data_IF_356436886736
#
_entry.id   IF_356436886736
#
_cell.length_a   1.000
_cell.length_b   1.000
_cell.length_c   1.000
_cell.angle_alpha   90.00
_cell.angle_beta   90.00
_cell.angle_gamma   90.00
#
_symmetry.space_group_name_H-M   'P 1'
#
loop_
_entity.id
_entity.type
_entity.pdbx_description
1 polymer ?
#
# COMPACT_ATOMS: atom_id res chain seq x y z
N UNK A 1 9.54 7.75 18.70
CA UNK A 1 9.77 6.46 17.89
C UNK A 1 8.42 5.89 17.84
N UNK A 2 7.68 5.23 16.89
CA UNK A 2 6.69 4.63 16.96
C UNK A 2 6.64 2.95 17.74
N UNK A 3 6.31 2.36 19.25
CA UNK A 3 6.55 0.83 19.12
C UNK A 3 6.51 -0.10 17.30
N UNK A 4 6.93 -1.18 18.02
CA UNK A 4 6.63 -2.06 16.59
C UNK A 4 5.39 -2.64 17.15
N UNK A 5 4.91 -2.50 17.78
CA UNK A 5 3.52 -3.06 17.96
C UNK A 5 2.32 -1.84 17.25
N UNK A 6 2.68 -1.06 16.84
CA UNK A 6 1.88 -0.06 16.81
C UNK A 6 1.85 0.01 14.81
N UNK A 7 3.25 -0.15 14.69
CA UNK A 7 3.22 -0.08 13.25
C UNK A 7 2.76 -1.22 12.56
N UNK A 8 2.67 -2.76 13.47
CA UNK A 8 2.50 -3.62 12.92
C UNK A 8 0.70 -3.39 13.15
N UNK A 9 0.30 -3.04 13.70
CA UNK A 9 -0.97 -2.69 13.56
C UNK A 9 -1.49 -1.84 12.50
N UNK A 10 -1.05 -1.20 12.18
CA UNK A 10 -1.21 -0.16 10.99
C UNK A 10 -0.91 -0.65 10.05
N UNK A 11 -0.16 -1.26 9.77
CA UNK A 11 0.48 -2.07 8.89
C UNK A 11 -0.27 -3.28 8.06
N UNK A 12 -1.20 -3.74 9.20
CA UNK A 12 -1.89 -5.16 8.55
C UNK A 12 -3.41 -4.21 8.53
N UNK A 13 -3.80 -3.00 9.29
CA UNK A 13 -5.06 -2.58 8.24
C UNK A 13 -4.54 -2.25 7.36
N UNK A 14 -3.62 -1.08 6.47
CA UNK A 14 -3.33 -1.10 5.14
C UNK A 14 -2.90 -2.30 4.48
N UNK A 15 -2.73 -3.57 4.61
CA UNK A 15 -2.66 -5.01 4.15
C UNK A 15 -3.88 -5.33 3.84
N UNK A 16 -4.99 -5.16 4.56
CA UNK A 16 -6.65 -5.27 4.45
C UNK A 16 -6.87 -4.13 3.37
N UNK A 17 -6.34 -2.95 3.32
CA UNK A 17 -7.13 -2.20 2.40
C UNK A 17 -6.46 -2.45 0.87
N UNK A 18 -5.19 -2.75 0.90
CA UNK A 18 -4.99 -3.16 -0.28
C UNK A 18 -5.28 -4.56 -0.85
N UNK A 19 -5.53 -5.59 -0.41
CA UNK A 19 -6.08 -7.00 -0.34
C UNK A 19 -7.45 -6.56 -0.80
N UNK A 20 -8.10 -5.60 -0.66
CA UNK A 20 -9.70 -5.29 -1.19
C UNK A 20 -9.25 -4.33 -2.05
N UNK A 21 -8.78 -3.81 -2.30
CA UNK A 21 -8.01 -3.05 -3.57
C UNK A 21 -7.91 -4.06 -4.58
N UNK A 22 -6.66 -4.67 -4.70
CA UNK A 22 -6.68 -5.66 -5.62
C UNK A 22 -8.40 -6.61 -5.88
N UNK A 23 -8.69 -6.86 -5.09
CA UNK A 23 -9.77 -7.75 -5.28
C UNK A 23 -11.22 -7.13 -5.85
N UNK A 24 -11.09 -5.46 -5.69
CA UNK A 24 -11.70 -4.96 -6.49
C UNK A 24 -11.46 -4.69 -8.33
N UNK A 25 -9.85 -4.64 -8.31
CA UNK A 25 -9.25 -4.52 -9.30
C UNK A 25 -9.27 -5.32 -10.18
N UNK A 26 -9.69 -7.14 -9.73
CA UNK A 26 -9.60 -8.20 -10.77
C UNK A 26 -10.71 -8.57 -10.85
N UNK A 27 -12.20 -8.32 -10.32
CA UNK A 27 -13.63 -8.05 -10.31
C UNK A 27 -13.64 -7.00 -11.33
N UNK A 28 -13.58 -6.00 -11.55
CA UNK A 28 -13.71 -4.74 -12.46
C UNK A 28 -13.04 -5.20 -13.31
N UNK A 29 -13.39 -4.82 -15.05
CA UNK A 29 -12.39 -5.25 -16.05
C UNK A 29 -12.20 -4.00 -16.86
N UNK A 30 -13.03 -2.64 -16.30
CA UNK A 30 -12.94 -1.42 -16.51
C UNK A 30 -11.73 -0.78 -15.96
N UNK A 31 -11.34 -1.41 -15.64
CA UNK A 31 -9.92 -0.89 -14.75
C UNK A 31 -8.42 -1.10 -15.33
N UNK A 32 -7.79 0.13 -15.38
CA UNK A 32 -6.38 0.02 -16.33
C UNK A 32 -5.25 -0.83 -16.10
N UNK A 33 -4.90 -2.16 -16.92
CA UNK A 33 -3.82 -3.06 -16.57
C UNK A 33 -2.46 -2.14 -15.55
N UNK A 34 -2.61 -0.96 -16.17
CA UNK A 34 -1.75 -0.37 -14.95
C UNK A 34 -1.66 -0.07 -13.39
N UNK A 35 -2.30 0.14 -13.43
CA UNK A 35 -3.28 -0.33 -11.81
C UNK A 35 -2.81 -1.34 -11.39
N UNK A 36 -3.74 -2.36 -12.25
CA UNK A 36 -4.13 -3.85 -11.74
C UNK A 36 -2.47 -3.97 -10.77
N UNK A 37 -1.60 -3.43 -11.97
CA UNK A 37 -0.29 -4.40 -12.02
C UNK A 37 0.62 -3.36 -10.82
N UNK A 38 0.20 -2.35 -10.16
CA UNK A 38 0.32 -1.41 -9.23
C UNK A 38 0.02 -2.43 -8.06
N UNK A 39 -1.21 -2.31 -7.86
CA UNK A 39 -2.04 -2.78 -6.50
C UNK A 39 -1.53 -4.09 -6.53
N UNK A 40 -1.09 -5.20 -7.38
CA UNK A 40 -0.54 -6.68 -7.17
C UNK A 40 0.94 -6.51 -6.91
N UNK A 41 1.75 -5.39 -7.55
CA UNK A 41 3.09 -5.71 -6.92
C UNK A 41 2.76 -5.26 -5.24
N UNK A 42 2.27 -4.27 -4.79
CA UNK A 42 1.41 -3.51 -3.42
C UNK A 42 1.54 -4.57 -2.64
N UNK A 43 0.25 -5.57 -3.41
CA UNK A 43 0.28 -6.36 -1.80
C UNK A 43 1.31 -7.86 -2.13
N UNK A 44 2.39 -8.00 -2.91
CA UNK A 44 3.28 -8.99 -2.97
C UNK A 44 4.03 -8.28 -1.61
N UNK A 45 4.56 -7.23 -1.91
CA UNK A 45 5.02 -6.41 -1.38
C UNK A 45 4.89 -6.33 0.21
N UNK A 46 3.21 -5.92 0.54
CA UNK A 46 2.72 -6.10 1.99
C UNK A 46 2.86 -7.44 2.30
N UNK A 47 2.79 -8.62 1.54
CA UNK A 47 3.05 -9.69 2.56
C UNK A 47 4.34 -10.25 2.53
N UNK A 48 5.54 -9.61 1.90
CA UNK A 48 6.71 -9.91 2.12
C UNK A 48 7.10 -8.83 3.43
N UNK A 49 6.57 -7.54 3.35
CA UNK A 49 6.83 -6.91 4.55
C UNK A 49 6.44 -7.30 5.91
N UNK A 50 5.44 -7.84 5.53
CA UNK A 50 4.95 -8.97 6.97
C UNK A 50 5.74 -9.44 7.72
N UNK A 51 6.51 -10.46 7.33
CA UNK A 51 7.59 -11.05 7.78
C UNK A 51 8.71 -10.14 8.42
N UNK A 52 9.41 -8.55 7.58
CA UNK A 52 10.16 -7.69 8.01
C UNK A 52 9.42 -6.71 9.35
N UNK A 53 8.26 -6.59 9.47
CA UNK A 53 7.73 -6.14 10.29
C UNK A 53 7.85 -6.53 11.55
N UNK A 54 7.83 -8.42 11.58
CA UNK A 54 7.85 -9.01 12.42
C UNK A 54 9.47 -9.35 13.20
N UNK A 55 10.42 -9.28 12.26
CA UNK A 55 11.54 -9.28 12.70
C UNK A 55 12.60 -8.29 13.28
N UNK A 56 11.75 -7.43 13.73
CA UNK A 56 12.22 -6.09 15.17
C UNK A 56 12.98 -5.40 14.42
N UNK A 57 13.60 -5.82 13.26
CA UNK A 57 14.68 -4.64 12.06
C UNK A 57 13.98 -3.18 11.98
N UNK A 58 15.24 -2.45 12.70
CA UNK A 58 14.42 -1.06 12.37
C UNK A 58 14.57 -0.52 10.67
N UNK A 59 15.85 -0.89 10.40
CA UNK A 59 16.59 -0.61 9.27
C UNK A 59 15.74 -1.25 8.18
N UNK A 60 15.07 -2.18 8.21
CA UNK A 60 14.54 -3.57 7.59
C UNK A 60 13.40 -2.88 7.26
N UNK A 61 12.79 -2.32 8.50
CA UNK A 61 10.87 -1.89 8.21
C UNK A 61 11.37 -0.75 7.65
N UNK A 62 12.36 0.09 7.72
CA UNK A 62 12.22 1.75 7.00
C UNK A 62 12.37 1.41 5.72
N UNK A 63 13.24 0.65 5.24
CA UNK A 63 13.10 0.40 3.73
C UNK A 63 12.16 -0.09 3.36
N UNK A 64 11.37 -1.32 4.16
CA UNK A 64 9.93 -1.62 3.50
C UNK A 64 8.88 -0.35 3.35
N UNK A 65 8.66 0.32 4.06
CA UNK A 65 8.21 1.23 4.04
C UNK A 65 8.24 2.21 3.12
N UNK A 66 9.02 2.91 3.17
CA UNK A 66 9.88 3.31 1.82
C UNK A 66 9.68 2.85 0.36
N UNK A 67 9.80 1.47 -0.18
CA UNK A 67 9.38 0.48 -1.19
C UNK A 67 8.43 0.78 -1.18
N UNK A 68 7.21 0.55 -0.75
CA UNK A 68 5.88 0.17 -0.66
C UNK A 68 5.42 1.82 -0.71
N UNK A 69 5.82 2.77 0.06
CA UNK A 69 5.50 4.16 -0.25
C UNK A 69 6.08 4.69 -1.80
N UNK A 70 7.00 3.96 -2.71
CA UNK A 70 7.14 4.31 -3.52
C UNK A 70 6.11 3.59 -4.71
N UNK A 71 5.84 2.46 -4.22
CA UNK A 71 4.81 1.55 -5.22
C UNK A 71 3.49 2.12 -4.99
N UNK A 72 3.23 2.66 -4.17
CA UNK A 72 2.24 3.50 -3.50
C UNK A 72 1.74 4.91 -4.31
N UNK A 73 2.69 5.55 -4.24
CA UNK A 73 2.75 7.10 -5.33
C UNK A 73 2.49 6.83 -6.89
N UNK A 74 3.16 5.27 -7.16
CA UNK A 74 2.77 5.24 -8.23
C UNK A 74 1.63 4.44 -8.87
N UNK A 75 0.95 3.99 -8.06
CA UNK A 75 -0.63 3.19 -7.98
C UNK A 75 -1.50 4.34 -7.93
N UNK A 76 -1.12 5.66 -6.79
CA UNK A 76 -1.97 6.92 -6.68
C UNK A 76 -1.87 7.67 -7.94
N UNK A 77 -0.88 7.91 -8.79
CA UNK A 77 -0.75 8.86 -9.93
C UNK A 77 -1.19 7.35 -11.26
N UNK A 78 -1.29 6.34 -11.18
CA UNK A 78 -1.83 5.84 -12.17
C UNK A 78 -3.88 5.65 -11.81
N UNK A 79 -4.02 5.92 -10.41
CA UNK A 79 -5.25 6.20 -10.27
C UNK A 79 -5.57 7.52 -10.49
N UNK A 80 -5.35 8.52 -10.63
CA UNK A 80 -4.98 10.10 -10.86
C UNK A 80 -5.41 10.10 -12.71
N UNK A 81 -4.63 9.85 -13.50
CA UNK A 81 -3.98 9.45 -14.87
C UNK A 81 -5.90 8.77 -15.27
N UNK A 82 -6.14 7.23 -14.54
CA UNK A 82 -7.53 6.77 -14.99
C UNK A 82 -8.53 7.51 -15.16
N UNK A 83 -9.18 8.11 -16.24
CA UNK A 83 -10.83 8.62 -16.43
C UNK A 83 -11.32 7.64 -16.37
N UNK A 84 -12.43 7.89 -14.99
CA UNK A 84 -13.41 7.48 -15.23
C UNK A 84 -13.72 5.81 -13.91
N UNK A 85 -12.44 6.00 -13.45
CA UNK A 85 -12.42 4.95 -12.33
C UNK A 85 -13.08 4.78 -11.08
N UNK A 86 -13.25 4.04 -10.45
CA UNK A 86 -14.18 3.66 -9.35
C UNK A 86 -13.86 4.55 -8.51
N UNK A 87 -14.67 5.47 -7.97
CA UNK A 87 -14.31 5.89 -7.12
C UNK A 87 -13.73 5.55 -5.50
N UNK A 88 -14.48 4.12 -5.01
CA UNK A 88 -13.87 3.48 -4.24
C UNK A 88 -12.53 3.01 -4.06
N UNK A 89 -12.10 2.74 -5.46
CA UNK A 89 -10.56 2.14 -5.90
C UNK A 89 -9.12 3.47 -5.44
N UNK A 90 -9.92 4.55 -5.98
CA UNK A 90 -9.30 6.04 -6.23
C UNK A 90 -8.98 6.05 -4.52
N UNK A 91 -10.01 5.80 -3.87
CA UNK A 91 -10.26 6.63 -2.28
C UNK A 91 -9.08 5.09 -1.51
N UNK A 92 -9.46 4.23 -1.62
CA UNK A 92 -8.52 3.18 -1.38
C UNK A 92 -7.17 2.96 -1.80
N UNK A 93 -6.60 3.20 -2.87
CA UNK A 93 -5.47 3.91 -3.28
C UNK A 93 -4.60 5.12 -2.58
N UNK A 94 -5.59 6.32 -2.18
CA UNK A 94 -5.17 7.02 -2.20
C UNK A 94 -5.24 7.07 -0.34
N UNK A 95 -6.21 6.39 0.47
CA UNK A 95 -6.07 6.19 1.32
C UNK A 95 -4.71 5.50 2.11
N UNK A 96 -4.11 4.64 1.65
CA UNK A 96 -2.90 3.14 1.33
C UNK A 96 -1.87 4.15 1.16
N UNK A 97 -1.88 4.88 0.44
CA UNK A 97 -0.43 6.00 -0.10
C UNK A 97 -0.19 7.33 1.37
N UNK A 98 -1.43 7.32 1.56
CA UNK A 98 -1.31 8.69 2.72
C UNK A 98 -0.76 7.64 4.31
N UNK A 99 -1.49 6.47 4.36
CA UNK A 99 -1.18 5.72 5.45
C UNK A 99 0.37 5.51 5.36
N UNK A 100 1.00 5.59 4.53
CA UNK A 100 2.33 5.07 3.56
C UNK A 100 3.11 6.26 4.85
N UNK A 101 2.65 6.60 3.49
CA UNK A 101 3.69 8.40 4.20
C UNK A 101 3.68 8.69 5.38
N UNK A 102 2.17 8.66 5.93
CA UNK A 102 2.53 8.82 7.64
C UNK A 102 3.21 7.71 8.39
N UNK A 103 3.43 6.66 7.53
CA UNK A 103 3.65 5.78 8.82
C UNK A 103 5.56 6.02 8.12
N UNK A 104 5.63 6.34 7.03
CA UNK A 104 7.07 6.85 6.75
C UNK A 104 7.51 7.83 7.71
N UNK A 105 7.02 8.97 7.43
CA UNK A 105 6.93 9.90 8.56
C UNK A 105 7.11 9.57 10.16
N UNK A 106 7.00 8.81 10.78
CA UNK A 106 6.79 8.45 12.04
C UNK A 106 8.20 7.33 12.68
N UNK A 107 8.77 6.82 11.32
CA UNK A 107 9.81 5.52 11.35
C UNK A 107 11.42 6.76 10.90
N UNK A 108 11.46 7.52 10.32
CA UNK A 108 12.19 8.42 10.08
C UNK A 108 12.24 9.69 11.01
#
# INVERSE_FOLDING_TARGET
MLQASEIQKRFTHLQQTVSEAYRTCHTDATIPKDLVNWVDELDKECKSAKKIMSSKDEDRIRQCVDDLERIGDRADRACQQAYGLDVKIKDAVTSMHSELSDLKRQLH
#
